data_IF_976781629175
#
_entry.id   IF_976781629175
#
_cell.length_a   1.000
_cell.length_b   1.000
_cell.length_c   1.000
_cell.angle_alpha   90.00
_cell.angle_beta   90.00
_cell.angle_gamma   90.00
#
_symmetry.space_group_name_H-M   'P 1'
#
loop_
_entity.id
_entity.type
_entity.pdbx_description
1 polymer ?
#
# COMPACT_ATOMS: atom_id res chain seq x y z
N UNK A 1 30.78 -2.78 0.18
CA UNK A 1 29.90 -2.29 0.09
C UNK A 1 28.70 -2.93 -0.72
N UNK A 2 26.85 -3.20 -0.26
CA UNK A 2 27.00 -3.24 1.37
C UNK A 2 25.92 -4.64 1.47
N UNK A 3 26.01 -4.78 2.72
CA UNK A 3 25.07 -5.46 3.70
C UNK A 3 23.93 -6.78 3.73
N UNK A 4 24.40 -7.86 2.15
CA UNK A 4 24.18 -8.26 2.61
C UNK A 4 23.75 -9.96 3.47
N UNK A 5 24.83 -9.81 4.47
CA UNK A 5 24.60 -10.58 5.99
C UNK A 5 24.29 -10.19 6.52
N UNK A 6 23.53 -8.98 7.05
CA UNK A 6 22.44 -8.19 8.09
C UNK A 6 21.03 -9.10 7.61
N UNK A 7 20.61 -9.65 6.72
CA UNK A 7 18.96 -9.76 6.75
C UNK A 7 18.93 -10.79 5.18
N UNK A 8 19.00 -11.60 5.65
CA UNK A 8 19.06 -12.98 4.82
C UNK A 8 17.72 -13.66 4.36
N UNK A 9 16.57 -12.97 5.37
CA UNK A 9 15.26 -13.37 4.87
C UNK A 9 14.81 -12.54 4.08
N UNK A 10 14.38 -12.80 3.30
CA UNK A 10 13.77 -11.34 1.95
C UNK A 10 12.04 -12.07 1.17
N UNK A 11 11.01 -11.16 1.43
CA UNK A 11 9.89 -10.99 0.72
C UNK A 11 9.30 -9.96 0.11
N UNK A 12 8.74 -10.10 -0.83
CA UNK A 12 8.52 -9.23 -2.06
C UNK A 12 6.38 -9.38 -2.34
N UNK A 13 6.14 -8.48 -1.60
CA UNK A 13 4.35 -8.32 -1.92
C UNK A 13 3.77 -7.43 -2.82
N UNK A 14 3.28 -7.73 -3.83
CA UNK A 14 2.70 -6.84 -5.03
C UNK A 14 1.01 -6.99 -4.62
N UNK A 15 0.72 -5.61 -4.62
CA UNK A 15 -1.30 -5.53 -4.13
C UNK A 15 -1.36 -5.01 -5.75
N UNK A 16 -2.21 -5.46 -6.36
CA UNK A 16 -2.61 -4.75 -7.45
C UNK A 16 -3.86 -3.96 -6.65
N UNK A 17 -4.23 -2.56 -7.01
CA UNK A 17 -4.86 -2.02 -6.38
C UNK A 17 -6.02 -0.92 -7.60
N UNK A 18 -7.21 -1.02 -7.53
CA UNK A 18 -8.03 -0.57 -8.71
C UNK A 18 -8.11 1.00 -9.25
N UNK A 19 -7.07 1.76 -8.06
CA UNK A 19 -6.82 2.79 -8.69
C UNK A 19 -5.67 3.26 -8.24
N UNK A 20 -4.89 4.26 -9.28
CA UNK A 20 -3.51 5.02 -8.56
C UNK A 20 -4.01 5.72 -7.02
N UNK A 21 -4.91 6.89 -7.59
CA UNK A 21 -5.34 7.33 -5.92
C UNK A 21 -5.14 6.75 -4.83
N UNK A 22 -5.77 5.30 -4.49
CA UNK A 22 -5.87 4.37 -3.58
C UNK A 22 -4.82 3.52 -3.67
N UNK A 23 -3.90 3.27 -4.07
CA UNK A 23 -1.97 3.18 -4.43
C UNK A 23 -1.40 4.21 -3.16
N UNK A 24 -1.56 5.60 -3.88
CA UNK A 24 -0.75 6.60 -3.18
C UNK A 24 -1.12 6.76 -1.65
N UNK A 25 -2.83 6.56 -1.53
CA UNK A 25 -3.31 7.07 0.26
C UNK A 25 -2.91 5.41 0.78
N UNK A 26 -2.79 4.67 0.13
CA UNK A 26 -2.48 3.27 1.01
C UNK A 26 -1.10 3.56 1.46
N UNK A 27 -0.03 3.48 0.15
CA UNK A 27 1.39 3.73 0.39
C UNK A 27 1.83 5.21 1.74
N UNK A 28 0.96 6.75 1.24
CA UNK A 28 0.85 7.38 2.55
C UNK A 28 0.91 6.62 3.78
N UNK A 29 -0.46 6.15 4.21
CA UNK A 29 -0.82 5.49 5.38
C UNK A 29 -0.24 4.35 6.05
N UNK A 30 0.62 3.83 5.26
CA UNK A 30 1.35 2.71 5.32
C UNK A 30 2.72 3.10 5.62
N UNK A 31 3.63 3.96 4.96
CA UNK A 31 4.65 4.62 5.47
C UNK A 31 4.82 5.80 6.63
N UNK A 32 3.65 6.02 7.41
CA UNK A 32 3.07 6.30 8.97
C UNK A 32 4.12 5.50 9.96
N UNK A 33 3.50 4.26 9.61
CA UNK A 33 3.68 3.08 10.58
C UNK A 33 5.09 2.90 10.92
N UNK A 34 5.77 3.65 11.64
CA UNK A 34 7.20 3.01 12.19
C UNK A 34 7.62 1.31 12.06
N UNK A 35 8.41 0.89 11.57
CA UNK A 35 8.76 -0.86 11.87
C UNK A 35 9.58 -0.79 13.07
N UNK A 36 8.17 -1.98 14.27
CA UNK A 36 8.71 -2.27 15.31
C UNK A 36 10.11 -2.87 15.96
N UNK A 37 11.05 -2.92 15.09
CA UNK A 37 12.38 -3.04 15.19
C UNK A 37 13.13 -2.95 13.96
N UNK A 38 14.49 -2.36 14.17
CA UNK A 38 15.66 -2.08 13.27
C UNK A 38 16.21 -3.22 12.59
N UNK A 39 15.74 -4.43 13.12
CA UNK A 39 15.63 -6.14 12.60
C UNK A 39 15.22 -6.54 11.58
N UNK A 40 14.32 -5.37 10.97
CA UNK A 40 13.42 -5.41 10.10
C UNK A 40 13.53 -4.37 8.66
N UNK A 41 13.63 -4.34 7.40
CA UNK A 41 13.88 -3.11 7.06
C UNK A 41 13.16 -3.46 5.56
N UNK A 42 11.91 -2.40 5.25
CA UNK A 42 11.01 -2.27 4.18
C UNK A 42 11.00 -0.95 3.74
N UNK A 43 10.57 -1.61 2.37
CA UNK A 43 10.69 -0.56 1.02
C UNK A 43 9.45 -0.74 0.03
N UNK A 44 8.75 0.59 0.08
CA UNK A 44 7.59 0.82 -0.81
C UNK A 44 7.92 1.57 -1.68
N UNK A 45 7.16 0.71 -2.94
CA UNK A 45 7.58 1.39 -4.03
C UNK A 45 6.15 1.29 -5.12
N UNK A 46 5.47 2.28 -5.43
CA UNK A 46 4.06 1.93 -5.96
C UNK A 46 4.25 2.14 -7.93
N UNK A 47 3.92 1.15 -9.02
CA UNK A 47 4.49 1.17 -10.25
C UNK A 47 2.88 1.43 -10.72
N UNK A 48 2.83 1.86 -12.08
CA UNK A 48 1.75 1.25 -12.89
C UNK A 48 1.93 -0.05 -13.45
N UNK A 49 0.66 -0.54 -13.65
CA UNK A 49 0.68 -2.17 -14.38
C UNK A 49 1.28 -1.60 -15.87
N UNK A 50 2.20 -2.06 -16.08
CA UNK A 50 2.43 -2.32 -17.28
C UNK A 50 1.51 -2.93 -18.27
N UNK A 51 0.44 -2.66 -18.46
CA UNK A 51 -0.47 -3.18 -19.97
C UNK A 51 -0.15 -1.81 -20.87
N UNK A 52 0.73 -2.46 -21.65
CA UNK A 52 1.08 -1.89 -23.15
C UNK A 52 -0.19 -1.45 -23.95
N UNK A 53 -0.18 -0.24 -23.87
CA UNK A 53 -0.64 0.51 -24.91
C UNK A 53 -1.93 1.17 -25.11
N UNK A 54 -2.79 1.62 -23.61
CA UNK A 54 -4.03 2.76 -24.05
C UNK A 54 -3.96 3.71 -22.96
N UNK A 55 -3.54 5.15 -23.68
CA UNK A 55 -3.13 6.27 -22.66
C UNK A 55 -4.72 7.04 -22.36
N UNK A 56 -5.36 5.72 -21.18
CA UNK A 56 -7.23 6.52 -20.84
C UNK A 56 -7.21 5.13 -19.55
N UNK A 57 -6.23 4.67 -18.89
CA UNK A 57 -6.63 3.99 -17.56
C UNK A 57 -6.19 4.70 -16.66
N UNK A 58 -6.61 5.50 -15.93
CA UNK A 58 -6.73 6.09 -14.72
C UNK A 58 -6.74 5.16 -13.34
N UNK A 59 -6.48 3.64 -13.53
CA UNK A 59 -7.30 2.74 -12.79
C UNK A 59 -6.55 1.66 -12.07
N UNK A 60 -5.24 1.32 -12.39
CA UNK A 60 -4.57 0.25 -11.61
C UNK A 60 -2.92 0.27 -11.83
N UNK A 61 -2.98 0.67 -10.30
CA UNK A 61 -1.42 0.52 -9.40
C UNK A 61 -1.52 -0.39 -8.51
N UNK A 62 -0.15 -0.77 -8.95
CA UNK A 62 0.68 -1.71 -7.96
C UNK A 62 1.53 -1.67 -6.85
N UNK A 63 0.96 -1.48 -5.84
CA UNK A 63 1.45 -1.70 -4.64
C UNK A 63 2.58 -2.65 -4.50
N UNK A 64 3.98 -2.59 -4.28
CA UNK A 64 4.77 -3.02 -4.27
C UNK A 64 5.87 -2.96 -3.10
N UNK A 65 5.90 -4.09 -1.76
CA UNK A 65 6.66 -3.77 -0.38
C UNK A 65 7.57 -4.85 -0.99
N UNK A 66 8.77 -4.35 -0.46
CA UNK A 66 10.06 -5.36 -0.40
C UNK A 66 9.95 -5.31 1.44
N UNK A 67 9.99 -6.74 1.79
CA UNK A 67 10.65 -6.63 3.45
C UNK A 67 12.23 -7.92 3.11
N UNK A 68 13.08 -7.23 3.94
CA UNK A 68 13.95 -7.82 4.69
C UNK A 68 14.59 -7.94 6.09
N UNK A 69 14.56 -9.05 6.67
CA UNK A 69 14.52 -9.22 8.40
C UNK A 69 16.11 -10.52 8.31
N UNK A 70 16.44 -10.24 9.53
CA UNK A 70 17.29 -11.20 9.85
C UNK A 70 17.14 -12.51 10.36
N UNK A 71 15.77 -12.49 10.29
CA UNK A 71 15.46 -14.40 10.81
C UNK A 71 14.03 -14.21 10.01
N UNK A 72 13.26 -15.23 9.45
CA UNK A 72 12.22 -15.91 8.83
C UNK A 72 10.89 -15.67 10.05
N UNK A 73 10.78 -15.46 11.38
CA UNK A 73 10.28 -15.46 12.81
C UNK A 73 10.12 -13.91 12.32
N UNK A 74 10.91 -12.75 12.68
CA UNK A 74 10.77 -11.59 11.82
C UNK A 74 10.08 -11.25 10.71
N UNK A 75 9.91 -11.53 10.23
CA UNK A 75 9.50 -11.41 8.78
C UNK A 75 8.25 -11.85 8.72
N UNK A 76 7.63 -13.09 9.25
CA UNK A 76 6.32 -13.42 9.73
C UNK A 76 5.32 -12.70 10.35
N UNK A 77 6.24 -12.03 11.75
CA UNK A 77 5.36 -10.73 12.54
C UNK A 77 5.40 -9.68 12.17
N UNK A 78 6.29 -9.08 10.83
CA UNK A 78 6.00 -8.01 10.66
C UNK A 78 4.76 -7.83 9.01
N UNK A 79 5.38 -8.96 8.47
CA UNK A 79 4.03 -9.11 6.80
C UNK A 79 2.75 -9.04 7.80
N UNK A 80 2.80 -9.93 8.91
CA UNK A 80 1.23 -10.19 9.31
C UNK A 80 0.97 -9.36 10.11
N UNK A 81 1.28 -7.98 10.83
CA UNK A 81 1.02 -6.64 11.23
C UNK A 81 0.71 -5.98 9.83
N UNK A 82 1.80 -6.14 9.22
CA UNK A 82 1.28 -5.26 8.05
C UNK A 82 0.43 -6.03 7.26
N UNK A 83 -0.24 -6.61 6.92
CA UNK A 83 -1.38 -7.53 6.31
C UNK A 83 -2.66 -6.46 7.20
N UNK A 84 -2.42 -6.54 8.27
CA UNK A 84 -4.03 -6.14 9.31
C UNK A 84 -3.94 -4.56 8.93
N UNK A 85 -2.85 -4.48 9.36
CA UNK A 85 -3.01 -2.66 8.79
C UNK A 85 -3.65 -1.86 7.45
N UNK A 86 -2.99 -3.36 6.10
CA UNK A 86 -3.40 -2.91 5.11
C UNK A 86 -4.78 -2.99 5.21
N UNK A 87 -5.06 -4.20 5.63
CA UNK A 87 -6.75 -4.35 5.60
C UNK A 87 -7.89 -3.56 5.85
N UNK A 88 -7.04 -2.62 7.34
CA UNK A 88 -7.57 -1.73 7.92
C UNK A 88 -7.62 -0.30 7.08
N UNK A 89 -6.52 0.20 6.29
CA UNK A 89 -6.35 1.21 5.13
C UNK A 89 -7.61 0.70 3.89
N UNK A 90 -7.77 -0.57 3.44
CA UNK A 90 -8.31 -0.77 2.22
C UNK A 90 -10.08 -0.28 3.15
N UNK A 91 -10.34 -1.20 3.99
CA UNK A 91 -11.60 -1.07 4.55
C UNK A 91 -12.14 0.61 4.98
N UNK A 92 -11.03 1.11 5.41
CA UNK A 92 -11.35 2.71 5.71
C UNK A 92 -11.48 3.55 4.12
N UNK A 93 -10.69 2.93 3.23
CA UNK A 93 -10.99 3.60 2.25
C UNK A 93 -11.98 3.16 1.24
N UNK A 94 -12.47 2.14 1.31
CA UNK A 94 -14.09 1.79 1.00
C UNK A 94 -14.87 2.47 1.50
N UNK A 95 -15.06 2.31 3.09
CA UNK A 95 -15.88 3.27 3.75
C UNK A 95 -16.22 5.27 3.03
N UNK A 96 -14.56 5.70 3.00
CA UNK A 96 -14.40 7.15 2.57
C UNK A 96 -14.89 7.34 1.13
N UNK A 97 -14.54 6.13 0.26
CA UNK A 97 -14.95 6.46 -1.17
C UNK A 97 -16.48 6.95 -1.44
N UNK A 98 -17.07 6.06 -0.98
CA UNK A 98 -18.60 6.46 -0.84
C UNK A 98 -18.76 7.25 -0.35
N UNK A 99 -18.91 8.19 1.06
CA UNK A 99 -18.59 9.45 1.24
C UNK A 99 -18.26 10.72 0.66
N UNK A 100 -17.56 10.60 -0.14
CA UNK A 100 -17.26 11.51 -1.38
C UNK A 100 -18.30 11.94 -2.55
N UNK A 101 -19.07 10.62 -2.76
CA UNK A 101 -20.30 10.92 -3.87
C UNK A 101 -21.02 11.41 -3.31
N UNK A 102 -21.14 11.34 -1.73
CA UNK A 102 -23.12 11.81 -1.55
C UNK A 102 -22.82 13.06 -1.17
N UNK A 103 -22.03 13.99 -0.56
CA UNK A 103 -21.62 15.33 -0.75
C UNK A 103 -21.79 16.47 -1.68
N UNK A 104 -21.79 15.91 -3.25
CA UNK A 104 -21.52 17.06 -4.25
C UNK A 104 -23.13 17.08 -4.99
N UNK A 105 -23.91 16.52 -4.25
CA UNK A 105 -25.14 16.29 -5.16
C UNK A 105 -26.80 17.22 -4.64
N UNK A 106 -26.37 18.11 -3.24
CA UNK A 106 -27.13 18.97 -2.13
C UNK A 106 -26.94 20.23 -2.60
N UNK A 107 -26.54 20.97 -3.55
CA UNK A 107 -26.58 22.48 -3.49
C UNK A 107 -27.38 22.97 -5.01
N UNK A 108 -28.19 21.70 -5.77
CA UNK A 108 -28.99 22.33 -6.97
C UNK A 108 -30.05 22.75 -6.34
N UNK A 109 -30.62 22.92 -5.28
CA UNK A 109 -32.22 23.19 -5.30
C UNK A 109 -32.44 24.63 -3.94
N UNK A 110 -32.12 25.97 -4.22
CA UNK A 110 -32.50 27.14 -3.58
C UNK A 110 -32.28 28.08 -4.16
N UNK A 111 -33.05 28.83 -5.23
CA UNK A 111 -33.13 30.39 -5.25
C UNK A 111 -33.74 30.32 -6.48
#
# INVERSE_FOLDING_TARGET
MVLSDQFPCSISLQIPLSTARLATIALQALQVDPELSPLVQRKFSTGPEAKDGDECSSGASVLTVHYQATTNRMLRVAVNSFMDSLKLVLEVMEQLDGDVLAKDGDVRGLS
#
